data_IF_893301283188
#
_entry.id   IF_893301283188
#
_cell.length_a   1.000
_cell.length_b   1.000
_cell.length_c   1.000
_cell.angle_alpha   90.00
_cell.angle_beta   90.00
_cell.angle_gamma   90.00
#
_symmetry.space_group_name_H-M   'P 1'
#
loop_
_entity.id
_entity.type
_entity.pdbx_description
1 polymer ?
#
# COMPACT_ATOMS: atom_id res chain seq x y z
N UNK A 1 3.66 1.68 -18.42
CA UNK A 1 3.82 3.39 -17.79
C UNK A 1 3.47 3.06 -16.65
N UNK A 2 3.70 3.48 -16.14
CA UNK A 2 3.53 3.44 -14.20
C UNK A 2 2.52 3.98 -13.74
N UNK A 3 1.54 3.44 -12.92
CA UNK A 3 1.11 4.08 -11.98
C UNK A 3 1.39 4.31 -10.71
N UNK A 4 1.43 5.48 -9.88
CA UNK A 4 2.34 5.62 -8.60
C UNK A 4 1.48 6.54 -8.07
N UNK A 5 1.18 7.12 -6.80
CA UNK A 5 0.68 7.65 -5.87
C UNK A 5 1.08 7.74 -4.70
N UNK A 6 0.57 8.15 -4.15
CA UNK A 6 0.97 8.40 -2.39
C UNK A 6 -0.13 8.77 -1.77
N UNK A 7 -0.22 8.34 -0.81
CA UNK A 7 -1.76 8.85 0.30
C UNK A 7 -1.42 8.42 2.09
N UNK A 8 -2.09 8.88 2.59
CA UNK A 8 -1.67 9.01 4.57
C UNK A 8 -2.59 8.37 5.10
N UNK A 9 -2.52 7.46 5.99
CA UNK A 9 -2.98 6.88 6.56
C UNK A 9 -2.82 7.10 8.09
N UNK A 10 -4.11 6.86 9.12
CA UNK A 10 -4.07 7.22 10.51
C UNK A 10 -3.83 5.87 11.28
N UNK A 11 -2.60 5.47 11.24
CA UNK A 11 -2.03 4.13 11.61
C UNK A 11 -0.81 4.14 12.25
N UNK A 12 -0.58 3.40 13.15
CA UNK A 12 1.06 3.47 13.74
C UNK A 12 1.69 1.68 12.94
N UNK A 13 2.81 2.13 13.38
CA UNK A 13 3.92 0.90 13.14
C UNK A 13 3.36 -0.54 13.64
N UNK A 14 2.92 -0.55 14.07
CA UNK A 14 1.92 -1.84 14.97
C UNK A 14 0.97 -2.31 13.82
N UNK A 15 0.02 -1.23 14.03
CA UNK A 15 -1.03 -1.83 13.14
C UNK A 15 -0.85 -1.94 11.57
N UNK A 16 0.25 -1.39 10.89
CA UNK A 16 0.91 -1.56 9.85
C UNK A 16 1.02 -2.82 9.86
N UNK A 17 2.25 -3.52 10.49
CA UNK A 17 2.49 -4.76 11.06
C UNK A 17 1.35 -5.90 10.63
N UNK A 18 0.78 -5.69 11.42
CA UNK A 18 -0.38 -6.54 11.47
C UNK A 18 -1.29 -6.47 10.32
N UNK A 19 -1.75 -5.53 9.34
CA UNK A 19 -1.84 -5.88 7.83
C UNK A 19 -1.02 -6.26 6.80
N UNK A 20 0.24 -6.00 7.49
CA UNK A 20 1.09 -6.57 6.45
C UNK A 20 1.36 -8.70 6.58
N UNK A 21 1.04 -9.03 7.67
CA UNK A 21 0.69 -10.14 8.39
C UNK A 21 -0.22 -10.85 7.61
N UNK A 22 -1.37 -9.96 8.06
CA UNK A 22 -3.03 -10.53 6.76
C UNK A 22 -2.56 -10.75 5.24
N UNK A 23 -2.24 -9.44 4.88
CA UNK A 23 -2.17 -9.92 3.47
C UNK A 23 -1.23 -11.02 2.86
N UNK A 24 -0.01 -11.51 3.74
CA UNK A 24 0.71 -12.33 3.29
C UNK A 24 2.09 -11.80 3.24
N UNK A 25 2.93 -13.00 3.00
CA UNK A 25 4.21 -12.53 2.10
C UNK A 25 4.75 -12.61 0.82
N UNK A 26 3.62 -12.70 -0.05
CA UNK A 26 3.56 -12.51 -1.30
C UNK A 26 3.83 -11.22 -2.21
N UNK A 27 4.60 -11.29 -2.79
CA UNK A 27 4.54 -10.03 -3.40
C UNK A 27 3.72 -9.91 -4.39
N UNK A 28 2.80 -8.67 -4.50
CA UNK A 28 1.65 -8.24 -5.33
C UNK A 28 1.98 -8.78 -7.03
N UNK A 29 1.48 -8.88 -7.77
CA UNK A 29 1.22 -9.20 -9.01
C UNK A 29 1.46 -7.73 -9.19
N UNK A 30 2.40 -6.85 -10.44
CA UNK A 30 2.58 -5.50 -10.67
C UNK A 30 3.19 -5.10 -10.11
N UNK A 31 3.55 -4.98 -8.65
CA UNK A 31 4.07 -4.07 -7.24
C UNK A 31 5.73 -3.75 -8.10
N UNK A 32 5.62 -2.74 -8.12
CA UNK A 32 7.17 -2.24 -8.79
C UNK A 32 7.65 -1.70 -7.12
N UNK A 33 6.95 -0.73 -6.08
CA UNK A 33 7.64 -0.37 -4.77
C UNK A 33 6.40 0.17 -4.10
N UNK A 34 6.26 -0.18 -2.74
CA UNK A 34 5.77 0.05 -1.91
C UNK A 34 6.56 1.00 -0.73
N UNK A 35 6.44 1.83 -0.39
CA UNK A 35 7.00 2.73 0.84
C UNK A 35 6.34 2.83 1.94
N UNK A 36 6.23 2.51 3.18
CA UNK A 36 5.65 3.59 4.34
C UNK A 36 6.93 4.21 4.98
N UNK A 37 6.37 4.92 5.59
CA UNK A 37 6.81 5.91 6.66
C UNK A 37 6.59 6.74 7.61
N UNK A 38 6.92 7.08 8.20
CA UNK A 38 6.12 7.53 9.55
C UNK A 38 6.18 9.32 8.89
N UNK A 39 4.64 9.73 10.27
CA UNK A 39 4.81 11.02 9.78
C UNK A 39 3.84 11.46 11.13
N UNK A 40 3.34 12.50 11.11
CA UNK A 40 3.21 13.24 12.52
C UNK A 40 2.18 12.79 13.23
N UNK A 41 0.91 12.32 11.81
CA UNK A 41 -0.34 11.81 12.58
C UNK A 41 -0.16 10.16 12.34
N UNK A 42 0.35 9.59 11.37
CA UNK A 42 0.43 8.04 10.77
C UNK A 42 1.65 7.88 10.22
N UNK A 43 0.87 7.41 9.17
CA UNK A 43 2.08 6.87 8.34
C UNK A 43 2.07 7.79 6.71
N UNK A 44 2.92 7.39 5.99
CA UNK A 44 2.40 8.14 4.62
C UNK A 44 3.06 6.66 3.31
N UNK A 45 2.15 6.12 2.58
CA UNK A 45 2.47 5.35 1.56
C UNK A 45 2.92 5.85 0.89
N UNK A 46 4.02 5.45 -0.27
CA UNK A 46 4.41 6.12 -1.93
C UNK A 46 3.94 4.63 -2.04
N UNK A 47 3.85 4.37 -3.72
CA UNK A 47 3.04 3.60 -4.16
C UNK A 47 3.17 3.01 -5.72
N UNK A 48 3.88 2.35 -6.44
CA UNK A 48 4.39 2.39 -7.30
C UNK A 48 4.15 1.09 -8.23
N UNK A 49 2.90 0.94 -9.34
CA UNK A 49 2.72 -0.36 -9.93
C UNK A 49 2.86 -0.04 -11.43
N UNK A 50 3.19 -1.58 -12.03
CA UNK A 50 3.29 -1.42 -13.71
C UNK A 50 1.50 -1.11 -13.77
N UNK A 51 0.59 -1.09 -13.67
CA UNK A 51 -0.83 -0.71 -13.70
C UNK A 51 -1.67 -0.16 -13.09
N UNK A 52 -2.49 0.68 -13.11
CA UNK A 52 -3.39 0.71 -12.48
C UNK A 52 -4.99 -0.43 -12.22
N UNK A 53 -4.89 -1.29 -13.29
CA UNK A 53 -5.57 -2.95 -12.99
C UNK A 53 -4.83 -3.61 -12.03
N UNK A 54 -3.16 -3.77 -11.80
CA UNK A 54 -2.62 -4.58 -10.92
C UNK A 54 -2.92 -3.90 -9.68
N UNK A 55 -3.24 -2.69 -9.40
CA UNK A 55 -2.97 -2.30 -7.95
C UNK A 55 -4.70 -2.48 -7.61
N UNK A 56 -5.28 -2.02 -8.71
CA UNK A 56 -6.92 -2.03 -8.39
C UNK A 56 -7.29 -3.42 -8.15
N UNK A 57 -6.96 -4.66 -8.67
CA UNK A 57 -7.02 -6.57 -8.44
C UNK A 57 -6.39 -6.61 -6.78
N UNK A 58 -5.34 -6.09 -6.83
CA UNK A 58 -4.69 -6.25 -5.30
C UNK A 58 -5.54 -5.47 -4.37
N UNK A 59 -6.15 -4.42 -4.32
CA UNK A 59 -6.71 -3.26 -3.27
C UNK A 59 -8.01 -4.48 -2.95
N UNK A 60 -8.71 -4.74 -4.31
CA UNK A 60 -9.99 -5.68 -3.94
C UNK A 60 -9.89 -7.12 -3.34
N UNK A 61 -8.48 -7.53 -3.99
CA UNK A 61 -8.30 -9.08 -4.00
C UNK A 61 -7.82 -9.55 -2.65
N UNK A 62 -6.82 -8.62 -1.93
CA UNK A 62 -5.96 -8.87 -0.91
C UNK A 62 -6.01 -7.42 0.00
N UNK A 63 -6.11 -5.97 -0.23
CA UNK A 63 -6.04 -5.32 0.38
C UNK A 63 -7.08 -5.28 1.26
N UNK A 64 -8.28 -4.95 0.83
CA UNK A 64 -9.72 -4.91 1.46
C UNK A 64 -10.28 -5.90 1.78
N UNK A 65 -9.75 -7.62 1.90
CA UNK A 65 -9.91 -8.65 2.44
C UNK A 65 -9.80 -8.37 4.38
N UNK A 66 -8.46 -7.79 4.29
CA UNK A 66 -8.02 -7.35 5.53
C UNK A 66 -8.18 -6.31 5.86
N UNK A 67 -8.00 -4.76 5.49
CA UNK A 67 -8.30 -4.03 6.31
C UNK A 67 -9.51 -3.40 6.11
N UNK A 68 -10.83 -4.27 6.00
CA UNK A 68 -12.00 -3.35 5.71
C UNK A 68 -12.57 -4.34 7.26
N UNK A 69 -12.04 -5.41 7.54
CA UNK A 69 -12.67 -5.96 8.51
C UNK A 69 -12.15 -5.43 9.89
N UNK A 70 -10.86 -5.50 9.84
CA UNK A 70 -9.73 -4.73 10.72
C UNK A 70 -10.44 -3.07 11.10
N UNK A 71 -10.63 -2.04 10.18
CA UNK A 71 -11.12 -0.95 10.33
C UNK A 71 -13.13 -1.18 11.05
N UNK A 72 -13.63 -2.18 10.55
CA UNK A 72 -14.90 -2.17 11.12
C UNK A 72 -14.92 -2.55 12.39
N UNK A 73 -14.09 -3.82 12.81
CA UNK A 73 -13.93 -4.50 14.22
C UNK A 73 -13.11 -2.94 15.24
N UNK A 74 -12.44 -2.05 14.78
CA UNK A 74 -11.68 -0.97 15.74
C UNK A 74 -12.46 -0.01 15.51
N UNK A 75 -13.04 0.44 14.56
CA UNK A 75 -14.18 1.80 14.47
C UNK A 75 -15.37 1.72 14.58
N UNK A 76 -16.27 0.67 14.59
CA UNK A 76 -17.45 0.44 13.74
C UNK A 76 -18.06 0.51 12.37
N UNK A 77 -16.87 0.68 11.64
CA UNK A 77 -17.53 1.57 10.36
C UNK A 77 -16.61 1.33 9.30
N UNK A 78 -16.42 1.53 8.40
CA UNK A 78 -15.15 1.18 7.32
C UNK A 78 -15.68 2.51 6.68
N UNK A 79 -14.83 3.40 7.10
CA UNK A 79 -14.41 5.14 6.69
C UNK A 79 -13.60 5.04 5.43
N UNK A 80 -14.13 6.37 4.64
CA UNK A 80 -14.26 6.31 3.13
C UNK A 80 -12.54 6.23 3.04
N UNK A 81 -11.94 6.02 1.76
CA UNK A 81 -10.54 5.69 1.42
C UNK A 81 -10.06 7.13 1.39
N UNK A 82 -8.58 7.50 2.15
CA UNK A 82 -8.29 8.91 1.94
C UNK A 82 -7.82 9.17 0.68
N UNK A 83 -7.54 10.28 0.48
CA UNK A 83 -7.63 10.81 -0.79
C UNK A 83 -6.29 10.96 -1.41
N UNK A 84 -5.74 10.42 -2.49
CA UNK A 84 -4.58 10.02 -3.21
C UNK A 84 -4.10 11.06 -4.08
N UNK A 85 -2.86 10.98 -3.83
CA UNK A 85 -1.62 12.15 -4.88
C UNK A 85 -1.28 11.14 -5.73
N UNK A 86 -1.39 11.72 -7.14
CA UNK A 86 -0.70 10.82 -8.07
C UNK A 86 0.73 11.66 -8.49
N UNK A 87 1.47 10.57 -8.69
CA UNK A 87 3.17 10.71 -9.04
C UNK A 87 3.33 10.37 -9.96
N UNK A 88 4.17 11.36 -11.39
CA UNK A 88 5.08 11.07 -12.35
C UNK A 88 6.37 10.71 -11.61
N UNK A 89 6.49 8.91 -11.64
CA UNK A 89 7.61 8.66 -11.68
C UNK A 89 8.46 8.44 -13.06
N UNK A 90 9.41 9.16 -12.74
CA UNK A 90 10.99 9.35 -13.46
C UNK A 90 11.44 8.24 -13.68
N UNK A 91 12.17 7.57 -12.63
CA UNK A 91 12.93 6.72 -12.32
C UNK A 91 12.42 5.86 -11.13
N UNK A 92 12.75 4.48 -11.11
CA UNK A 92 12.67 3.45 -9.90
C UNK A 92 13.41 2.44 -9.90
N UNK A 93 14.89 2.71 -8.29
CA UNK A 93 15.61 1.39 -8.41
C UNK A 93 15.03 0.95 -7.14
N UNK A 94 15.02 -0.40 -6.83
CA UNK A 94 14.43 -0.98 -5.91
C UNK A 94 15.43 -2.21 -5.74
N UNK A 95 15.16 -2.97 -4.36
CA UNK A 95 15.87 -4.08 -4.12
C UNK A 95 16.23 -4.83 -4.90
N UNK A 96 15.26 -5.54 -5.61
CA UNK A 96 15.09 -6.54 -6.68
C UNK A 96 16.50 -6.36 -7.75
N UNK A 97 16.63 -4.74 -8.48
CA UNK A 97 17.49 -4.83 -9.03
C UNK A 97 18.45 -4.60 -8.23
N UNK A 98 19.21 -4.72 -7.05
CA UNK A 98 19.69 -4.53 -6.33
C UNK A 98 20.72 -5.54 -5.78
N UNK A 99 19.74 -6.72 -5.58
CA UNK A 99 20.15 -8.27 -5.40
C UNK A 99 20.43 -8.99 -6.41
N UNK A 100 20.34 -8.54 -7.95
CA UNK A 100 20.81 -9.46 -8.93
C UNK A 100 22.04 -10.15 -8.65
N UNK A 101 22.25 -11.39 -8.92
CA UNK A 101 23.24 -11.81 -8.74
C UNK A 101 24.05 -11.33 -10.37
#
# INVERSE_FOLDING_TARGET
>A
MTYAFTYDVPINAEIYARIRAGIGPERPTGLIAHLAYGIENGLRYVEVWQSKDDWEAFEHDRLHPVVHPMLQEMLGFVPPEPPRAMLDIIDAWTADHLRTP
#
